data_IF_188636518843
#
_entry.id   IF_188636518843
#
_cell.length_a   1.000
_cell.length_b   1.000
_cell.length_c   1.000
_cell.angle_alpha   90.00
_cell.angle_beta   90.00
_cell.angle_gamma   90.00
#
_symmetry.space_group_name_H-M   'P 1'
#
loop_
_entity.id
_entity.type
_entity.pdbx_description
1 polymer ?
#
# COMPACT_ATOMS: atom_id res chain seq x y z
N UNK A 1 25.98 -2.40 -8.11
CA UNK A 1 24.36 -3.14 -8.49
C UNK A 1 24.29 -1.64 -9.39
N UNK A 2 24.31 -1.44 -10.39
CA UNK A 2 23.91 -0.13 -11.06
C UNK A 2 22.41 -0.26 -11.21
N UNK A 3 22.42 1.02 -10.76
CA UNK A 3 20.42 2.23 -10.38
C UNK A 3 20.14 2.04 -11.73
N UNK A 4 18.73 1.17 -12.34
CA UNK A 4 18.10 1.45 -13.63
C UNK A 4 17.65 2.37 -13.67
N UNK A 5 18.20 3.28 -14.97
CA UNK A 5 17.41 4.46 -15.38
C UNK A 5 16.69 4.19 -15.93
N UNK A 6 15.50 4.43 -15.46
CA UNK A 6 13.88 4.10 -16.23
C UNK A 6 13.64 5.79 -17.47
N UNK A 7 14.11 5.37 -18.45
CA UNK A 7 13.89 6.12 -19.65
C UNK A 7 12.79 6.10 -20.13
N UNK A 8 11.46 7.17 -19.63
CA UNK A 8 10.73 7.54 -19.72
C UNK A 8 10.64 8.19 -21.29
N UNK A 9 9.77 7.76 -22.23
CA UNK A 9 9.93 8.65 -23.28
C UNK A 9 8.92 9.77 -23.33
N UNK A 10 9.07 10.42 -23.66
CA UNK A 10 7.83 12.49 -23.66
C UNK A 10 7.12 11.29 -24.78
N UNK A 11 5.87 10.88 -24.96
CA UNK A 11 5.12 10.84 -25.57
C UNK A 11 4.00 12.07 -25.17
N UNK A 12 3.76 12.33 -26.28
CA UNK A 12 3.18 14.33 -26.22
C UNK A 12 1.61 13.57 -25.46
N UNK A 13 1.04 13.25 -24.44
CA UNK A 13 0.25 13.43 -23.79
C UNK A 13 -0.63 14.76 -23.53
N UNK A 14 -1.72 14.97 -24.30
CA UNK A 14 -2.06 16.49 -24.21
C UNK A 14 -2.00 17.10 -23.00
N UNK A 15 -1.77 18.53 -23.01
CA UNK A 15 -1.81 18.96 -21.43
C UNK A 15 -3.67 18.97 -20.79
N UNK A 16 -4.40 18.32 -21.52
CA UNK A 16 -5.78 17.93 -21.24
C UNK A 16 -5.32 16.61 -20.02
N UNK A 17 -4.92 15.60 -20.96
CA UNK A 17 -4.58 14.48 -20.32
C UNK A 17 -4.09 14.35 -18.98
N UNK A 18 -2.98 15.38 -19.07
CA UNK A 18 -1.95 15.41 -18.24
C UNK A 18 -2.72 16.07 -16.62
N UNK A 19 -3.69 16.67 -17.30
CA UNK A 19 -4.44 17.94 -16.02
C UNK A 19 -5.94 17.11 -15.58
N UNK A 20 -6.17 15.97 -16.52
CA UNK A 20 -6.72 15.24 -15.93
C UNK A 20 -6.79 13.97 -15.32
N UNK A 21 -5.36 13.40 -15.61
CA UNK A 21 -4.91 12.80 -14.30
C UNK A 21 -4.22 13.10 -13.68
N UNK A 22 -3.74 14.02 -12.84
CA UNK A 22 -3.17 14.61 -11.93
C UNK A 22 -4.15 15.20 -11.22
N UNK A 23 -5.66 15.74 -11.65
CA UNK A 23 -7.06 15.96 -10.79
C UNK A 23 -7.60 14.54 -10.02
N UNK A 24 -7.06 13.44 -11.11
CA UNK A 24 -7.83 12.12 -10.53
C UNK A 24 -7.10 11.58 -9.69
N UNK A 25 -5.78 11.48 -9.77
CA UNK A 25 -4.71 11.90 -8.93
C UNK A 25 -4.72 11.89 -7.21
N UNK A 26 -4.69 13.45 -7.38
CA UNK A 26 -4.71 13.81 -6.32
C UNK A 26 -5.80 13.76 -5.55
N UNK A 27 -7.17 13.19 -6.01
CA UNK A 27 -8.53 13.14 -4.96
C UNK A 27 -8.37 11.59 -4.95
N UNK A 28 -7.20 10.60 -5.09
CA UNK A 28 -7.23 9.20 -4.78
C UNK A 28 -6.11 9.06 -4.19
N UNK A 29 -4.91 9.79 -4.06
CA UNK A 29 -3.96 10.14 -3.13
C UNK A 29 -4.64 10.52 -1.56
N UNK A 30 -5.13 11.34 -1.51
CA UNK A 30 -5.76 12.27 -0.87
C UNK A 30 -6.64 11.28 0.39
N UNK A 31 -7.47 10.56 -0.10
CA UNK A 31 -8.62 9.40 0.06
C UNK A 31 -7.81 8.43 0.92
N UNK A 32 -6.50 7.78 0.07
CA UNK A 32 -5.23 7.30 0.76
C UNK A 32 -5.17 7.57 1.83
N UNK A 33 -4.32 8.85 1.69
CA UNK A 33 -3.77 9.50 3.07
C UNK A 33 -4.51 9.43 4.37
N UNK A 34 -6.24 9.78 4.10
CA UNK A 34 -6.76 10.10 5.15
C UNK A 34 -7.57 8.96 5.85
N UNK A 35 -7.08 7.42 5.15
CA UNK A 35 -7.37 6.59 5.25
C UNK A 35 -5.89 5.59 6.16
N UNK A 36 -5.25 6.08 5.71
CA UNK A 36 -3.66 5.93 6.49
C UNK A 36 -3.74 6.46 7.90
N UNK A 37 -3.94 7.63 8.04
CA UNK A 37 -4.40 8.76 9.22
C UNK A 37 -5.20 7.66 10.20
N UNK A 38 -6.71 7.47 9.52
CA UNK A 38 -7.94 7.53 10.77
C UNK A 38 -7.21 5.62 11.03
N UNK A 39 -6.62 4.64 9.84
CA UNK A 39 -6.53 3.15 10.68
C UNK A 39 -5.42 3.55 11.81
N UNK A 40 -4.46 4.62 11.17
CA UNK A 40 -2.88 4.40 12.17
C UNK A 40 -3.55 5.39 13.34
N UNK A 41 -4.72 6.13 13.53
CA UNK A 41 -5.20 6.49 14.87
C UNK A 41 -5.81 5.24 15.74
N UNK A 42 -6.83 4.41 14.87
CA UNK A 42 -7.49 3.29 15.61
C UNK A 42 -6.37 1.93 15.62
N UNK A 43 -5.13 1.96 14.91
CA UNK A 43 -4.88 0.94 15.37
C UNK A 43 -3.02 1.04 16.08
N UNK A 44 -3.09 2.40 16.01
CA UNK A 44 -1.66 2.76 16.59
C UNK A 44 -0.55 2.46 15.45
N UNK A 45 0.38 2.88 15.57
CA UNK A 45 1.82 2.41 14.38
C UNK A 45 2.21 0.90 14.73
N UNK A 46 2.78 0.84 13.66
CA UNK A 46 2.90 -0.77 13.64
C UNK A 46 4.71 -1.01 14.62
N UNK A 47 4.39 -1.84 15.10
CA UNK A 47 5.69 -2.37 16.21
C UNK A 47 6.97 -3.11 15.49
N UNK A 48 6.31 -3.91 13.67
CA UNK A 48 7.75 -4.12 13.54
C UNK A 48 6.93 -4.22 12.12
N UNK A 49 8.42 -4.57 11.13
CA UNK A 49 7.95 -5.08 9.40
C UNK A 49 7.63 -6.15 9.51
N UNK A 50 7.01 -7.16 10.25
CA UNK A 50 6.65 -8.51 10.15
C UNK A 50 4.94 -8.15 10.42
N UNK A 51 4.50 -7.47 10.96
CA UNK A 51 3.41 -6.80 11.24
C UNK A 51 2.72 -6.04 10.45
N UNK A 52 3.69 -5.24 9.23
CA UNK A 52 3.47 -4.50 8.56
C UNK A 52 3.13 -5.50 7.33
N UNK A 53 4.25 -6.10 6.93
CA UNK A 53 4.20 -6.93 6.23
C UNK A 53 2.73 -8.26 6.20
N UNK A 54 2.23 -8.37 7.23
CA UNK A 54 1.14 -9.58 7.80
C UNK A 54 -0.28 -8.62 7.34
N UNK A 55 -0.47 -7.49 7.62
CA UNK A 55 -1.28 -6.72 7.02
C UNK A 55 -1.54 -6.12 5.06
N UNK A 56 -0.67 -5.90 4.88
CA UNK A 56 -0.43 -5.72 3.48
C UNK A 56 -1.03 -7.47 3.03
N UNK A 57 -0.59 -8.12 3.68
CA UNK A 57 -0.91 -9.73 2.92
C UNK A 57 -2.51 -9.79 3.32
N UNK A 58 -2.84 -9.36 4.07
CA UNK A 58 -4.19 -9.74 4.61
C UNK A 58 -5.20 -8.53 3.23
N UNK A 59 -4.54 -7.47 3.08
CA UNK A 59 -5.38 -6.76 2.24
C UNK A 59 -5.12 -7.15 1.01
N UNK A 60 -4.38 -7.93 0.24
CA UNK A 60 -4.09 -8.67 -0.93
C UNK A 60 -4.78 -9.53 -1.17
N UNK A 61 -5.12 -10.44 0.11
CA UNK A 61 -5.72 -11.74 0.09
C UNK A 61 -7.42 -11.20 0.20
N UNK A 62 -8.20 -9.89 0.53
CA UNK A 62 -9.44 -9.40 0.46
C UNK A 62 -10.10 -8.79 -0.99
N UNK A 63 -8.34 -8.34 -1.80
CA UNK A 63 -8.89 -7.98 -3.16
C UNK A 63 -8.84 -8.95 -3.95
N UNK A 64 -7.95 -10.34 -3.80
CA UNK A 64 -8.17 -11.46 -4.61
C UNK A 64 -9.50 -12.21 -4.90
N UNK A 65 -10.16 -11.85 -3.49
CA UNK A 65 -11.62 -12.49 -3.43
C UNK A 65 -12.34 -11.44 -4.67
N UNK A 66 -12.53 -10.33 -4.60
CA UNK A 66 -12.56 -9.47 -5.67
C UNK A 66 -12.46 -10.15 -7.27
N UNK A 67 -10.75 -10.37 -7.03
CA UNK A 67 -10.04 -10.51 -8.69
C UNK A 67 -10.53 -11.86 -9.37
N UNK A 68 -10.46 -12.74 -8.34
CA UNK A 68 -11.16 -14.06 -8.66
C UNK A 68 -12.56 -14.40 -8.74
N UNK A 69 -13.51 -13.38 -8.90
CA UNK A 69 -15.27 -13.81 -8.61
C UNK A 69 -15.03 -13.64 -10.46
N UNK A 70 -16.51 -14.14 -11.02
CA UNK A 70 -16.78 -13.86 -12.29
C UNK A 70 -16.62 -12.13 -12.80
N UNK A 71 -16.53 -11.68 -14.07
CA UNK A 71 -16.02 -10.24 -14.16
C UNK A 71 -17.64 -9.80 -13.97
N UNK A 72 -18.77 -10.73 -14.49
CA UNK A 72 -20.48 -10.45 -14.24
C UNK A 72 -21.00 -9.83 -12.61
N UNK A 73 -19.71 -10.26 -11.99
CA UNK A 73 -20.37 -11.14 -10.62
C UNK A 73 -19.34 -9.57 -9.47
N UNK A 74 -18.40 -9.22 -10.09
CA UNK A 74 -17.50 -8.44 -9.34
C UNK A 74 -18.05 -6.93 -8.86
N UNK A 75 -17.97 -6.68 -7.40
CA UNK A 75 -18.42 -5.81 -6.70
C UNK A 75 -17.32 -4.82 -6.73
N UNK A 76 -17.42 -3.68 -7.81
CA UNK A 76 -16.23 -3.28 -8.42
C UNK A 76 -16.32 -1.71 -7.52
N UNK A 77 -16.72 -1.11 -6.55
CA UNK A 77 -16.74 -0.62 -5.06
C UNK A 77 -15.99 -1.39 -4.30
N UNK A 78 -16.57 -2.19 -4.02
CA UNK A 78 -16.01 -3.25 -2.81
C UNK A 78 -14.26 -3.22 -2.90
N UNK A 79 -14.02 -3.65 -4.95
CA UNK A 79 -12.26 -4.11 -5.13
C UNK A 79 -11.88 -2.85 -5.06
N UNK A 80 -12.48 -1.38 -5.20
CA UNK A 80 -11.84 0.50 -5.13
C UNK A 80 -11.58 0.52 -3.74
N UNK A 81 -12.10 -0.03 -2.84
CA UNK A 81 -12.03 0.38 -1.40
C UNK A 81 -10.63 -0.40 -1.02
N UNK A 82 -10.91 -2.45 -1.20
CA UNK A 82 -10.03 -2.77 -0.68
C UNK A 82 -8.59 -2.54 -1.72
N UNK A 83 -8.77 -1.66 -2.92
CA UNK A 83 -6.95 -1.44 -3.34
C UNK A 83 -7.10 -0.23 -2.53
N UNK A 84 -7.59 0.60 -2.41
CA UNK A 84 -7.34 2.01 -1.05
C UNK A 84 -7.26 1.55 0.05
N UNK A 85 -7.55 0.65 0.65
CA UNK A 85 -7.01 0.05 2.16
C UNK A 85 -5.59 -0.47 1.49
N UNK A 86 -5.54 -1.40 0.52
CA UNK A 86 -3.90 -1.93 0.54
C UNK A 86 -2.69 -0.32 0.26
N UNK A 87 -3.39 0.38 -0.64
CA UNK A 87 -2.12 1.86 -0.37
C UNK A 87 -2.29 2.13 0.32
N UNK A 88 -3.47 2.36 1.65
CA UNK A 88 -3.10 2.87 2.90
C UNK A 88 -2.10 2.34 4.33
N UNK A 89 -1.96 1.05 3.94
CA UNK A 89 -1.66 0.16 4.75
C UNK A 89 0.35 0.21 3.65
N UNK A 90 0.19 0.51 2.65
CA UNK A 90 1.84 0.68 2.31
C UNK A 90 2.24 1.87 2.53
N UNK A 91 1.51 3.32 2.70
CA UNK A 91 1.89 4.54 3.22
C UNK A 91 2.16 3.90 4.38
N UNK A 92 1.16 3.72 5.55
CA UNK A 92 1.69 3.39 6.72
C UNK A 92 2.84 2.55 6.97
N UNK A 93 3.57 1.55 6.39
CA UNK A 93 4.73 0.80 6.72
C UNK A 93 5.59 1.84 6.26
N UNK A 94 5.78 2.75 5.25
CA UNK A 94 6.74 3.69 4.87
C UNK A 94 7.04 4.56 5.70
N UNK A 95 5.99 4.84 6.43
CA UNK A 95 6.11 5.86 7.34
C UNK A 95 6.36 5.47 8.82
N UNK A 96 5.87 4.25 9.23
CA UNK A 96 6.11 4.10 10.18
C UNK A 96 7.01 2.54 10.27
N UNK A 97 7.73 1.95 9.89
CA UNK A 97 8.92 1.39 9.32
C UNK A 97 9.99 1.45 8.36
N UNK A 98 9.88 2.65 7.52
CA UNK A 98 10.97 2.76 6.81
C UNK A 98 11.67 4.01 7.33
N UNK A 99 10.78 5.21 7.53
CA UNK A 99 10.57 6.66 8.18
C UNK A 99 11.20 6.35 9.67
N UNK A 100 10.75 6.15 10.44
CA UNK A 100 10.90 5.91 12.03
C UNK A 100 11.96 4.59 12.19
N UNK A 101 12.98 3.81 11.42
CA UNK A 101 14.03 3.21 11.75
C UNK A 101 13.07 2.01 12.61
N UNK A 102 12.21 1.80 12.59
CA UNK A 102 11.51 -0.03 12.83
C UNK A 102 11.91 -0.80 13.01
N UNK A 103 13.27 -1.29 12.71
CA UNK A 103 13.78 -2.28 11.89
C UNK A 103 14.08 -3.23 12.74
N UNK A 104 12.93 -3.85 13.65
CA UNK A 104 13.18 -5.03 15.26
C UNK A 104 13.42 -6.04 14.63
N UNK A 105 13.83 -6.48 13.35
CA UNK A 105 14.09 -7.94 13.25
C UNK A 105 14.80 -8.19 14.87
N UNK A 106 13.82 -8.80 15.91
CA UNK A 106 14.95 -9.56 16.83
C UNK A 106 14.78 -10.96 16.28
N UNK A 107 15.28 -12.11 15.87
CA UNK A 107 14.83 -13.14 15.36
C UNK A 107 15.10 -14.32 16.24
N UNK A 108 14.70 -13.90 17.92
CA UNK A 108 14.64 -14.87 18.50
C UNK A 108 16.46 -14.86 18.97
N UNK A 109 16.82 -14.22 20.66
CA UNK A 109 17.79 -15.18 20.85
C UNK A 109 17.77 -16.98 20.74
N UNK A 110 18.61 -18.01 20.06
CA UNK A 110 18.45 -19.37 20.05
C UNK A 110 18.39 -19.38 21.78
N UNK A 111 17.37 -20.07 21.59
CA UNK A 111 17.16 -20.67 23.15
C UNK A 111 16.58 -22.18 22.57
N UNK A 112 17.16 -23.15 22.92
CA UNK A 112 17.79 -23.88 23.64
C UNK A 112 19.16 -24.81 22.78
N UNK A 113 20.16 -24.62 22.86
CA UNK A 113 21.07 -25.79 23.07
C UNK A 113 20.85 -26.44 24.30
N UNK A 114 20.65 -27.51 24.18
CA UNK A 114 20.37 -28.64 25.48
C UNK A 114 20.33 -30.15 25.04
#
# INVERSE_FOLDING_TARGET
>A
MEKPEIKIKEEDASDRDLIQFIGSSNKVLGDVVLEAYASGQENGPYHSAHEAYADLLQQMDQIKEHVWTLPSSRDLLMMEREVQHLASACLRMILDVCQQGKNTYDPGEGKDES
#
